data_IF_946489709672
#
_entry.id   IF_946489709672
#
_cell.length_a   1.000
_cell.length_b   1.000
_cell.length_c   1.000
_cell.angle_alpha   90.00
_cell.angle_beta   90.00
_cell.angle_gamma   90.00
#
_symmetry.space_group_name_H-M   'P 1'
#
loop_
_entity.id
_entity.type
_entity.pdbx_description
1 polymer ?
#
# COMPACT_ATOMS: atom_id res chain seq x y z
N UNK A 1 39.53 28.15 -23.81
CA UNK A 1 40.04 26.76 -22.88
C UNK A 1 39.19 25.96 -23.04
N UNK A 2 39.47 24.54 -23.59
CA UNK A 2 38.44 23.67 -23.31
C UNK A 2 38.49 22.73 -22.64
N UNK A 3 37.72 22.32 -21.92
CA UNK A 3 37.38 21.11 -20.79
C UNK A 3 37.31 20.03 -20.96
N UNK A 4 38.80 19.23 -20.54
CA UNK A 4 38.31 17.91 -20.70
C UNK A 4 37.24 17.33 -20.09
N UNK A 5 37.02 16.52 -20.94
CA UNK A 5 35.90 15.43 -20.28
C UNK A 5 36.49 14.42 -19.91
N UNK A 6 36.87 13.90 -18.71
CA UNK A 6 37.41 13.25 -17.54
C UNK A 6 36.32 11.82 -17.87
N UNK A 7 36.66 10.88 -18.92
CA UNK A 7 36.55 9.34 -19.34
C UNK A 7 35.75 8.63 -17.87
N UNK A 8 35.26 8.33 -17.56
CA UNK A 8 35.02 7.19 -16.46
C UNK A 8 35.23 6.32 -16.49
N UNK A 9 35.97 5.29 -16.03
CA UNK A 9 36.59 4.19 -15.72
C UNK A 9 35.44 3.47 -15.65
N UNK A 10 35.30 2.36 -16.75
CA UNK A 10 34.07 1.53 -16.04
C UNK A 10 34.80 0.79 -15.07
N UNK A 11 34.50 0.39 -13.94
CA UNK A 11 35.37 -0.65 -13.02
C UNK A 11 34.97 -2.06 -13.77
N UNK A 12 35.41 -3.05 -13.78
CA UNK A 12 35.05 -4.33 -14.41
C UNK A 12 34.08 -5.55 -13.50
N UNK A 13 33.05 -5.33 -13.84
CA UNK A 13 31.82 -6.18 -13.08
C UNK A 13 31.90 -7.25 -13.09
N UNK A 14 32.98 -8.33 -13.09
CA UNK A 14 33.24 -9.72 -13.34
C UNK A 14 33.00 -10.22 -12.23
N UNK A 15 32.96 -9.61 -10.63
CA UNK A 15 33.01 -10.33 -9.68
C UNK A 15 31.70 -9.91 -9.03
N UNK A 16 30.92 -8.73 -9.78
CA UNK A 16 29.38 -7.80 -9.39
C UNK A 16 28.54 -8.81 -9.81
N UNK A 17 28.06 -9.59 -8.60
CA UNK A 17 26.61 -10.17 -8.86
C UNK A 17 25.01 -9.19 -9.44
N UNK A 18 25.76 -7.74 -9.66
CA UNK A 18 24.90 -6.74 -9.94
C UNK A 18 24.23 -6.61 -8.60
N UNK A 19 23.85 -7.26 -7.24
CA UNK A 19 23.08 -7.41 -6.59
C UNK A 19 23.73 -6.31 -5.33
N UNK A 20 22.61 -5.45 -4.90
CA UNK A 20 22.56 -4.12 -3.64
C UNK A 20 22.37 -5.18 -2.00
N UNK A 21 24.28 -5.04 -1.84
CA UNK A 21 24.34 -5.70 -0.41
C UNK A 21 23.28 -4.80 0.71
N UNK A 22 23.51 -3.50 0.42
CA UNK A 22 22.77 -2.49 1.03
C UNK A 22 22.55 -1.35 0.29
N UNK A 23 21.21 -1.00 0.38
CA UNK A 23 20.86 0.01 -0.63
C UNK A 23 20.95 1.87 0.24
N UNK A 24 21.91 2.43 -0.40
CA UNK A 24 22.49 3.76 0.31
C UNK A 24 21.94 4.42 -0.51
N UNK A 25 20.70 4.62 -1.58
CA UNK A 25 20.27 5.74 -2.08
C UNK A 25 19.01 6.52 -1.04
N UNK A 26 19.70 7.11 -0.41
CA UNK A 26 19.39 8.45 0.52
C UNK A 26 18.81 9.90 0.34
N UNK A 27 18.06 10.36 0.79
CA UNK A 27 17.04 11.38 0.19
C UNK A 27 18.80 12.41 0.82
N UNK A 28 19.19 13.33 -0.22
CA UNK A 28 19.87 14.20 0.72
C UNK A 28 21.33 14.52 -0.22
N UNK A 29 21.96 12.99 -0.35
CA UNK A 29 23.26 12.43 -0.56
C UNK A 29 23.20 12.93 -1.95
N UNK A 30 24.54 13.02 -2.67
CA UNK A 30 25.06 13.48 -3.84
C UNK A 30 24.38 12.12 -5.03
N UNK A 31 24.48 11.06 -4.35
CA UNK A 31 24.64 10.20 -5.13
C UNK A 31 22.81 9.70 -5.06
N UNK A 32 21.59 10.08 -4.81
CA UNK A 32 20.79 10.07 -4.47
C UNK A 32 20.08 10.68 -6.04
N UNK A 33 19.33 9.38 -6.70
CA UNK A 33 18.86 9.06 -7.79
C UNK A 33 17.12 9.31 -7.86
N UNK A 34 16.28 9.31 -6.61
CA UNK A 34 14.97 9.55 -6.52
C UNK A 34 14.10 8.09 -6.51
N UNK A 35 15.03 7.15 -7.25
CA UNK A 35 14.33 6.14 -7.84
C UNK A 35 14.72 4.64 -7.43
N UNK A 36 13.46 4.08 -6.64
CA UNK A 36 13.70 2.73 -5.86
C UNK A 36 13.49 1.75 -6.90
N UNK A 37 14.59 0.78 -7.10
CA UNK A 37 14.63 -0.68 -7.68
C UNK A 37 13.96 -1.27 -7.33
N UNK A 38 12.29 -0.86 -8.08
CA UNK A 38 11.83 -2.46 -7.57
C UNK A 38 12.28 -4.14 -7.98
N UNK A 39 12.90 -4.47 -8.87
CA UNK A 39 13.25 -5.34 -9.52
C UNK A 39 14.56 -5.75 -8.62
N UNK A 40 15.01 -5.42 -7.58
CA UNK A 40 16.15 -5.99 -6.50
C UNK A 40 15.01 -7.11 -5.21
N UNK A 41 15.36 -8.75 -5.56
CA UNK A 41 14.44 -9.19 -4.24
C UNK A 41 15.13 -8.34 -3.15
N UNK A 42 14.78 -7.85 -2.27
CA UNK A 42 15.00 -7.51 -0.85
C UNK A 42 14.40 -5.94 -0.69
N UNK A 43 13.94 -5.39 -1.70
CA UNK A 43 13.86 -4.29 -1.45
C UNK A 43 11.99 -4.10 -0.98
N UNK A 44 12.30 -4.38 0.18
CA UNK A 44 10.92 -3.78 1.24
C UNK A 44 10.57 -2.49 1.18
N UNK A 45 9.86 -2.06 0.09
CA UNK A 45 9.28 -0.58 0.20
C UNK A 45 8.62 -0.10 1.46
N UNK A 46 9.10 -0.37 2.41
CA UNK A 46 8.94 0.54 3.61
C UNK A 46 9.21 2.38 3.34
N UNK A 47 7.58 2.86 3.24
CA UNK A 47 7.73 3.94 3.77
C UNK A 47 7.91 5.65 2.76
N UNK A 48 7.50 5.13 2.35
CA UNK A 48 6.98 7.07 1.41
C UNK A 48 5.94 7.02 1.16
N UNK A 49 5.10 7.95 1.93
CA UNK A 49 3.53 8.32 1.96
C UNK A 49 2.23 7.55 2.74
N UNK A 50 2.02 7.79 3.72
CA UNK A 50 0.83 7.12 4.63
C UNK A 50 -0.30 6.58 3.86
N UNK A 51 -0.16 5.51 3.88
CA UNK A 51 -1.41 4.45 3.45
C UNK A 51 -0.92 3.54 4.56
N UNK A 52 -2.07 2.43 4.57
CA UNK A 52 -2.15 0.88 5.49
C UNK A 52 -0.64 0.64 4.62
N UNK A 53 0.04 -0.32 5.51
CA UNK A 53 0.49 -1.26 5.20
C UNK A 53 0.58 -2.22 4.36
N UNK A 54 0.91 -2.49 3.09
CA UNK A 54 0.50 -3.46 2.22
C UNK A 54 1.65 -4.75 2.94
N UNK A 55 1.04 -5.09 3.76
CA UNK A 55 0.88 -6.68 4.01
C UNK A 55 0.19 -7.45 2.48
N UNK A 56 1.22 -8.12 1.96
CA UNK A 56 1.19 -8.91 1.28
C UNK A 56 0.53 -9.83 1.46
N UNK A 57 -1.11 -9.90 1.85
CA UNK A 57 -1.75 -10.59 2.37
C UNK A 57 -1.91 -12.01 1.37
N UNK A 58 -1.90 -13.09 1.97
CA UNK A 58 -2.07 -14.23 1.23
C UNK A 58 -3.65 -14.24 1.07
N UNK A 59 -4.18 -14.70 -0.23
CA UNK A 59 -5.46 -14.65 -0.97
C UNK A 59 -6.42 -15.27 0.75
N UNK A 60 -6.45 -15.68 0.79
CA UNK A 60 -6.81 -16.55 2.29
C UNK A 60 -6.67 -15.58 3.73
N UNK A 61 -6.00 -14.86 3.89
CA UNK A 61 -5.99 -14.11 5.48
C UNK A 61 -6.77 -13.03 4.76
N UNK A 62 -7.12 -12.43 3.29
CA UNK A 62 -7.83 -11.35 2.86
C UNK A 62 -9.29 -11.87 3.15
N UNK A 63 -10.01 -12.95 2.58
CA UNK A 63 -10.94 -13.48 3.04
C UNK A 63 -11.60 -13.89 4.44
N UNK A 64 -10.65 -13.85 5.07
CA UNK A 64 -10.70 -13.79 6.62
C UNK A 64 -11.27 -12.15 7.13
N UNK A 65 -10.66 -11.13 6.90
CA UNK A 65 -10.22 -10.22 7.28
C UNK A 65 -12.08 -9.34 6.44
N UNK A 66 -12.17 -9.82 4.78
CA UNK A 66 -13.36 -9.74 3.98
C UNK A 66 -14.43 -10.12 5.03
N UNK A 67 -14.88 -10.96 5.91
CA UNK A 67 -15.39 -11.50 6.71
C UNK A 67 -16.15 -11.06 7.64
N UNK A 68 -14.55 -10.67 8.64
CA UNK A 68 -15.38 -9.75 9.95
C UNK A 68 -16.16 -8.53 9.87
N UNK A 69 -15.02 -7.50 8.41
CA UNK A 69 -15.78 -6.20 7.82
C UNK A 69 -17.39 -6.35 7.58
N UNK A 70 -17.86 -7.35 6.57
CA UNK A 70 -18.77 -8.09 6.01
C UNK A 70 -19.65 -7.82 7.51
N UNK A 71 -19.45 -8.41 8.35
CA UNK A 71 -20.08 -8.62 9.82
C UNK A 71 -20.52 -7.72 10.70
N UNK A 72 -19.52 -6.95 10.31
CA UNK A 72 -19.60 -5.30 10.61
C UNK A 72 -20.60 -4.23 10.43
N UNK A 73 -20.28 -4.46 8.83
CA UNK A 73 -20.88 -3.93 8.14
C UNK A 73 -22.52 -3.83 7.96
N UNK A 74 -22.63 -5.28 8.17
CA UNK A 74 -24.21 -5.55 8.11
C UNK A 74 -24.69 -5.71 9.62
N UNK A 75 -23.74 -5.85 10.52
CA UNK A 75 -24.40 -5.15 11.53
C UNK A 75 -24.90 -3.85 12.14
N UNK A 76 -24.14 -3.02 11.46
CA UNK A 76 -24.26 -1.78 11.01
C UNK A 76 -25.71 -0.95 10.38
N UNK A 77 -25.52 -1.67 8.81
CA UNK A 77 -26.63 -1.59 8.08
C UNK A 77 -28.23 -2.53 8.63
N UNK A 78 -27.78 -3.52 9.27
CA UNK A 78 -28.93 -3.97 10.16
C UNK A 78 -29.42 -2.82 11.32
N UNK A 79 -29.05 -2.36 12.21
CA UNK A 79 -29.30 -1.37 12.83
C UNK A 79 -30.04 -0.30 11.75
N UNK A 80 -29.59 0.53 11.41
CA UNK A 80 -30.59 1.62 9.93
C UNK A 80 -31.81 1.04 9.61
N UNK A 81 -31.97 -0.54 8.96
CA UNK A 81 -32.99 -1.03 8.41
C UNK A 81 -33.80 -1.00 9.84
N UNK A 82 -33.49 -1.63 10.97
CA UNK A 82 -34.86 -1.99 12.33
C UNK A 82 -35.22 -0.57 11.90
N UNK A 83 -34.95 1.01 12.36
CA UNK A 83 -35.01 1.75 12.44
C UNK A 83 -35.96 2.34 11.39
N UNK A 84 -35.55 1.84 9.92
CA UNK A 84 -36.36 2.54 8.84
C UNK A 84 -37.73 1.49 8.97
N UNK A 85 -37.53 0.31 8.80
CA UNK A 85 -38.58 -0.59 9.12
C UNK A 85 -39.59 -0.65 9.72
N UNK A 86 -38.97 0.13 11.45
CA UNK A 86 -40.20 1.04 12.35
C UNK A 86 -40.89 1.89 11.98
N UNK A 87 -39.99 2.53 11.49
CA UNK A 87 -40.68 3.98 10.81
C UNK A 87 -41.73 3.75 9.62
N UNK A 88 -41.24 2.94 8.50
CA UNK A 88 -42.51 2.31 7.71
C UNK A 88 -43.84 1.86 8.48
N UNK A 89 -43.26 0.90 9.49
CA UNK A 89 -44.79 0.13 10.58
C UNK A 89 -45.45 1.33 10.87
N UNK A 90 -44.66 2.60 11.43
CA UNK A 90 -45.52 3.44 12.00
C UNK A 90 -45.99 4.43 11.24
N UNK A 91 -45.81 4.43 9.95
CA UNK A 91 -46.33 5.14 8.91
C UNK A 91 -47.94 4.43 8.04
N UNK A 92 -47.52 3.01 8.28
CA UNK A 92 -48.69 2.20 7.84
C UNK A 92 -49.67 1.93 9.06
N UNK A 93 -49.28 1.88 10.39
CA UNK A 93 -50.56 1.64 11.19
C UNK A 93 -50.90 2.58 12.16
N UNK A 94 -50.14 3.53 12.06
CA UNK A 94 -50.91 4.90 12.87
C UNK A 94 -51.05 6.19 12.22
N UNK A 95 -50.30 6.40 10.69
CA UNK A 95 -50.66 7.45 10.08
C UNK A 95 -51.99 7.16 8.99
N UNK A 96 -51.57 5.86 8.47
CA UNK A 96 -52.69 5.68 7.37
C UNK A 96 -53.95 5.24 7.98
N UNK A 97 -53.83 4.93 8.98
CA UNK A 97 -55.31 4.83 9.36
C UNK A 97 -55.78 5.30 10.22
#
# INVERSE_FOLDING_TARGET
MPRKEGKKKRRDDEFDDGRTIANMNVDGMPWYNGKIDKNKPGVESDSVNGGPEKITLTKKEERALLRGVVLAALLAGGVFFVVFAAFVLFCIYVWFR
#
